data_IF_559259837815
#
_entry.id   IF_559259837815
#
_cell.length_a   1.000
_cell.length_b   1.000
_cell.length_c   1.000
_cell.angle_alpha   90.00
_cell.angle_beta   90.00
_cell.angle_gamma   90.00
#
_symmetry.space_group_name_H-M   'P 1'
#
loop_
_entity.id
_entity.type
_entity.pdbx_description
1 polymer ?
#
# COMPACT_ATOMS: atom_id res chain seq x y z
N UNK A 1 -10.52 -7.24 -28.26
CA UNK A 1 -10.91 -6.62 -26.83
C UNK A 1 -9.32 -7.52 -26.02
N UNK A 2 -9.01 -6.35 -25.11
CA UNK A 2 -7.93 -6.09 -24.65
C UNK A 2 -7.87 -6.35 -23.08
N UNK A 3 -8.78 -7.01 -23.01
CA UNK A 3 -8.93 -7.65 -21.22
C UNK A 3 -8.31 -8.58 -20.77
N UNK A 4 -7.87 -9.40 -21.88
CA UNK A 4 -6.75 -10.76 -20.83
C UNK A 4 -5.41 -10.02 -20.97
N UNK A 5 -5.16 -9.21 -21.58
CA UNK A 5 -3.25 -8.86 -21.73
C UNK A 5 -3.32 -8.63 -19.81
N UNK A 6 -3.59 -7.76 -19.32
CA UNK A 6 -3.50 -7.34 -17.84
C UNK A 6 -4.28 -8.02 -16.92
N UNK A 7 -4.90 -8.96 -17.60
CA UNK A 7 -6.09 -9.81 -16.05
C UNK A 7 -5.29 -10.70 -15.33
N UNK A 8 -4.63 -11.35 -15.75
CA UNK A 8 -4.10 -12.26 -15.32
C UNK A 8 -2.83 -11.31 -13.55
N UNK A 9 -2.04 -10.57 -14.64
CA UNK A 9 -1.26 -9.45 -13.91
C UNK A 9 -2.15 -8.98 -12.42
N UNK A 10 -2.77 -7.82 -12.85
CA UNK A 10 -3.71 -7.90 -11.97
C UNK A 10 -4.20 -8.60 -10.82
N UNK A 11 -5.20 -9.87 -11.16
CA UNK A 11 -5.16 -10.88 -10.40
C UNK A 11 -4.31 -11.25 -9.38
N UNK A 12 -2.59 -11.77 -9.96
CA UNK A 12 -1.75 -12.19 -9.14
C UNK A 12 -0.93 -10.79 -8.18
N UNK A 13 -0.95 -9.89 -8.74
CA UNK A 13 -1.29 -8.29 -7.72
C UNK A 13 -2.04 -8.38 -6.33
N UNK A 14 -3.32 -8.49 -6.40
CA UNK A 14 -4.25 -8.17 -6.02
C UNK A 14 -4.51 -9.88 -4.95
N UNK A 15 -4.02 -10.82 -5.58
CA UNK A 15 -3.70 -11.97 -4.36
C UNK A 15 -2.98 -11.72 -3.51
N UNK A 16 -1.74 -11.29 -3.98
CA UNK A 16 -0.64 -10.61 -2.95
C UNK A 16 -0.84 -9.82 -1.61
N UNK A 17 -1.37 -8.95 -2.50
CA UNK A 17 -1.85 -7.76 -1.57
C UNK A 17 -2.93 -7.98 -0.43
N UNK A 18 -3.91 -9.00 -0.75
CA UNK A 18 -4.57 -9.48 0.71
C UNK A 18 -4.32 -11.02 0.99
N UNK A 19 -2.94 -11.70 0.77
CA UNK A 19 -2.17 -12.35 1.72
C UNK A 19 -1.31 -11.60 2.65
N UNK A 20 -0.74 -10.50 1.99
CA UNK A 20 -0.44 -9.65 2.94
C UNK A 20 -0.82 -8.46 4.32
N UNK A 21 -2.28 -9.27 4.10
CA UNK A 21 -3.23 -8.41 4.77
C UNK A 21 -3.94 -6.52 4.64
N UNK A 22 -3.27 -6.59 2.94
CA UNK A 22 -4.16 -5.26 2.72
C UNK A 22 -5.01 -5.32 2.13
N UNK A 23 -6.41 -5.38 3.09
CA UNK A 23 -7.80 -5.36 2.91
C UNK A 23 -8.20 -4.01 2.35
N UNK A 24 -8.00 -2.81 2.44
CA UNK A 24 -8.27 -1.71 2.22
C UNK A 24 -7.70 -0.93 1.12
N UNK A 25 -8.16 0.33 0.45
CA UNK A 25 -7.68 1.40 -0.37
C UNK A 25 -8.04 2.77 0.21
N UNK A 26 -7.17 3.50 -0.38
CA UNK A 26 -5.63 3.31 -0.16
C UNK A 26 -5.27 3.30 1.09
N UNK A 27 -4.36 1.76 0.92
CA UNK A 27 -3.18 1.44 1.89
C UNK A 27 -1.97 1.99 1.24
N UNK A 28 -0.87 2.31 2.39
CA UNK A 28 0.42 2.84 2.23
C UNK A 28 1.37 2.21 2.90
N UNK A 29 2.52 1.90 2.41
CA UNK A 29 3.45 1.80 3.41
C UNK A 29 4.93 2.27 3.32
N UNK A 30 5.27 3.01 4.78
CA UNK A 30 6.14 4.09 4.83
C UNK A 30 7.27 3.54 5.84
N UNK A 31 8.61 2.89 5.54
CA UNK A 31 9.42 2.45 6.56
C UNK A 31 8.70 1.12 6.93
N UNK A 32 8.55 0.73 8.43
CA UNK A 32 8.00 0.13 9.16
C UNK A 32 6.20 0.19 9.53
N UNK A 33 6.08 1.44 9.03
CA UNK A 33 4.71 1.58 9.58
C UNK A 33 3.46 1.37 7.92
N UNK A 34 2.37 0.76 8.48
CA UNK A 34 1.35 0.99 7.15
C UNK A 34 0.02 1.58 8.06
N UNK A 35 -0.33 2.53 6.50
CA UNK A 35 -1.27 3.38 6.77
C UNK A 35 -2.56 2.76 6.00
N UNK A 36 -3.64 2.54 6.57
CA UNK A 36 -4.69 2.74 6.07
C UNK A 36 -6.08 3.50 5.71
N UNK A 37 -5.99 3.38 4.57
CA UNK A 37 -7.02 4.64 4.34
C UNK A 37 -6.25 5.98 3.52
N UNK A 38 -7.03 6.78 3.51
CA UNK A 38 -7.07 7.87 2.98
C UNK A 38 -7.41 8.91 4.57
N UNK A 39 -5.74 8.74 5.17
CA UNK A 39 -5.71 9.46 6.41
C UNK A 39 -4.97 11.28 6.29
N UNK A 40 -5.27 11.95 7.43
CA UNK A 40 -4.71 12.98 7.20
C UNK A 40 -3.02 13.88 6.98
N UNK A 41 -2.80 14.60 6.26
CA UNK A 41 -1.45 14.93 6.03
C UNK A 41 -0.04 14.38 7.43
N UNK A 42 -0.89 15.05 8.12
CA UNK A 42 0.00 14.58 9.21
C UNK A 42 0.35 13.53 9.49
N UNK A 43 0.04 12.34 9.53
CA UNK A 43 0.06 11.29 9.72
C UNK A 43 0.78 10.59 8.85
N UNK A 44 0.59 11.05 7.16
CA UNK A 44 1.89 10.87 6.46
C UNK A 44 3.24 11.22 6.40
N UNK A 45 3.58 12.61 6.93
CA UNK A 45 4.68 13.39 7.41
C UNK A 45 4.95 12.94 8.91
N UNK A 46 4.32 12.18 10.09
CA UNK A 46 4.93 12.25 10.99
C UNK A 46 5.81 10.46 10.78
N UNK A 47 5.24 9.74 9.19
CA UNK A 47 5.59 8.21 9.18
C UNK A 47 6.85 8.38 8.44
N UNK A 48 6.62 9.42 7.73
CA UNK A 48 8.34 9.44 6.91
C UNK A 48 9.02 9.81 8.05
N UNK A 49 8.98 10.88 8.75
CA UNK A 49 10.08 11.27 9.83
C UNK A 49 10.39 10.50 10.86
N UNK A 50 9.51 9.95 11.04
CA UNK A 50 10.07 7.73 11.78
C UNK A 50 10.75 7.57 11.13
N UNK A 51 10.51 6.89 9.77
CA UNK A 51 10.62 5.89 8.36
C UNK A 51 12.84 6.64 8.77
N UNK A 52 12.60 8.20 8.31
CA UNK A 52 13.98 8.87 8.03
C UNK A 52 15.00 8.95 9.41
N UNK A 53 14.39 8.82 10.92
CA UNK A 53 14.98 8.88 12.21
C UNK A 53 15.44 7.26 12.09
N UNK A 54 15.32 6.44 11.60
CA UNK A 54 15.66 4.87 11.98
C UNK A 54 17.28 4.88 10.73
N UNK A 55 17.12 5.53 10.01
CA UNK A 55 18.63 5.22 9.07
C UNK A 55 20.09 5.59 9.76
#
# INVERSE_FOLDING_TARGET
MDADRYGAAAQADFAEVRQNGFNGTPTFVIGDQRIVGAQPFEVFAAAIDAALAKQ
#
